data_IF_701391712648
#
_entry.id   IF_701391712648
#
_cell.length_a   1.000
_cell.length_b   1.000
_cell.length_c   1.000
_cell.angle_alpha   90.00
_cell.angle_beta   90.00
_cell.angle_gamma   90.00
#
_symmetry.space_group_name_H-M   'P 1'
#
loop_
_entity.id
_entity.type
_entity.pdbx_description
1 polymer ?
#
# COMPACT_ATOMS: atom_id res chain seq x y z
N UNK A 1 -0.64 -9.91 -2.07
CA UNK A 1 -0.72 -9.55 -4.17
C UNK A 1 -1.53 -8.27 -3.43
N UNK A 2 -1.33 -7.29 -3.91
CA UNK A 2 -2.23 -6.05 -3.68
C UNK A 2 -3.17 -6.20 -4.70
N UNK A 3 -4.45 -6.17 -4.60
CA UNK A 3 -5.61 -6.14 -5.36
C UNK A 3 -5.26 -4.19 -5.99
N UNK A 4 -6.34 -3.92 -7.25
CA UNK A 4 -6.58 -2.41 -7.57
C UNK A 4 -6.71 -1.22 -6.55
N UNK A 5 -6.35 -0.86 -6.05
CA UNK A 5 -6.06 0.44 -5.00
C UNK A 5 -7.43 1.27 -5.53
N UNK A 6 -8.28 1.54 -4.72
CA UNK A 6 -9.54 2.38 -4.58
C UNK A 6 -9.52 3.54 -3.85
N UNK A 7 -10.45 4.67 -4.74
CA UNK A 7 -10.57 5.41 -5.89
C UNK A 7 -9.02 5.16 -6.09
N UNK A 8 -8.59 5.39 -7.70
CA UNK A 8 -7.40 6.07 -8.43
C UNK A 8 -7.72 6.40 -9.45
N UNK A 9 -7.42 7.53 -10.33
CA UNK A 9 -7.61 8.64 -8.93
C UNK A 9 -7.93 9.09 -7.94
N UNK A 10 -7.37 9.54 -6.44
CA UNK A 10 -7.50 9.97 -5.31
C UNK A 10 -7.98 11.08 -4.79
N UNK A 11 -8.74 11.40 -4.18
CA UNK A 11 -8.82 12.63 -3.20
C UNK A 11 -8.91 12.61 -2.06
N UNK A 12 -7.53 13.17 -1.31
CA UNK A 12 -7.44 12.83 0.17
C UNK A 12 -6.72 11.15 0.65
N UNK A 13 -7.60 10.28 0.57
CA UNK A 13 -7.33 8.93 0.91
C UNK A 13 -7.70 8.14 -0.22
N UNK A 14 -6.61 6.90 0.13
CA UNK A 14 -6.80 5.36 -1.11
C UNK A 14 -7.20 4.42 -0.48
N UNK A 15 -8.15 3.71 -0.46
CA UNK A 15 -8.35 2.37 -0.04
C UNK A 15 -7.49 1.11 -0.59
N UNK A 16 -6.76 0.34 -0.47
CA UNK A 16 -5.59 -0.11 -0.72
C UNK A 16 -5.47 -2.04 -0.18
N UNK A 17 -6.50 -2.82 -0.83
CA UNK A 17 -6.70 -3.89 -0.56
C UNK A 17 -5.45 -4.77 -0.64
N UNK A 18 -5.21 -5.88 0.47
CA UNK A 18 -3.92 -6.52 0.60
C UNK A 18 -4.27 -7.62 1.02
N UNK A 19 -3.68 -9.01 -0.38
CA UNK A 19 -4.38 -10.47 0.29
C UNK A 19 -3.28 -10.85 0.90
N UNK A 20 -3.34 -11.73 1.38
CA UNK A 20 -1.84 -12.08 2.24
C UNK A 20 -1.58 -13.96 2.26
N UNK A 21 -1.38 -13.99 1.46
CA UNK A 21 -1.80 -15.72 0.93
C UNK A 21 -0.44 -16.65 1.64
N UNK A 22 -0.84 -17.93 2.43
CA UNK A 22 -0.30 -18.83 2.94
C UNK A 22 -0.60 -19.68 3.71
N UNK A 23 0.11 -20.65 4.46
CA UNK A 23 -0.44 -21.42 5.67
C UNK A 23 -0.91 -20.63 7.10
N UNK A 24 0.36 -19.37 7.24
CA UNK A 24 0.91 -18.98 8.75
C UNK A 24 0.57 -17.08 8.49
N UNK A 25 0.39 -16.24 9.56
CA UNK A 25 0.77 -15.63 9.73
C UNK A 25 2.35 -15.37 9.28
N UNK A 26 2.31 -14.13 8.35
CA UNK A 26 3.65 -13.96 8.19
C UNK A 26 3.97 -12.08 8.66
N UNK A 27 5.15 -11.81 7.77
CA UNK A 27 5.51 -10.38 8.31
C UNK A 27 4.92 -9.69 6.55
N UNK A 28 4.53 -8.32 7.06
CA UNK A 28 3.98 -7.40 5.83
C UNK A 28 4.08 -5.90 6.06
N UNK A 29 4.90 -5.71 5.28
CA UNK A 29 5.21 -4.35 5.20
C UNK A 29 4.92 -3.62 3.79
N UNK A 30 3.96 -2.48 4.02
CA UNK A 30 4.20 -1.40 3.42
C UNK A 30 4.37 -0.13 2.86
N UNK A 31 5.12 0.57 1.72
CA UNK A 31 5.39 1.85 1.87
C UNK A 31 4.58 2.53 0.64
N UNK A 32 4.64 4.00 0.93
CA UNK A 32 4.02 4.48 -0.02
C UNK A 32 5.26 5.45 -0.43
N UNK A 33 5.78 5.66 -1.44
CA UNK A 33 7.12 6.63 -2.37
C UNK A 33 6.41 7.35 -3.51
N UNK A 34 6.55 9.07 -3.48
CA UNK A 34 6.90 9.34 -4.69
C UNK A 34 7.77 9.29 -5.36
N UNK A 35 7.76 9.55 -6.72
CA UNK A 35 9.06 9.75 -7.75
C UNK A 35 10.27 9.59 -7.44
N UNK A 36 10.14 10.25 -6.28
CA UNK A 36 11.72 10.84 -5.53
C UNK A 36 12.30 9.58 -4.56
N UNK A 37 11.12 8.67 -4.47
CA UNK A 37 11.57 7.67 -3.76
C UNK A 37 11.79 8.28 -2.25
N UNK A 38 10.94 9.52 -1.97
CA UNK A 38 10.90 10.09 -0.53
C UNK A 38 9.27 9.05 0.30
N UNK A 39 9.19 8.57 1.05
CA UNK A 39 8.39 8.07 1.21
C UNK A 39 7.61 8.44 2.23
N UNK A 40 5.91 9.04 2.05
CA UNK A 40 5.13 9.53 2.66
C UNK A 40 4.42 8.79 3.51
N UNK A 41 4.21 7.51 3.52
CA UNK A 41 3.75 6.41 4.48
C UNK A 41 4.43 5.11 4.40
N UNK A 42 4.37 4.95 6.01
CA UNK A 42 5.00 3.02 5.66
C UNK A 42 3.81 2.55 7.22
N UNK A 43 3.79 0.95 6.94
CA UNK A 43 3.10 0.49 7.61
C UNK A 43 4.01 -1.06 7.86
N UNK A 44 4.00 -1.49 9.12
CA UNK A 44 4.62 -2.75 8.99
C UNK A 44 3.95 -3.52 10.00
N UNK A 45 3.73 -5.09 9.62
CA UNK A 45 3.73 -6.38 10.79
C UNK A 45 4.48 -7.50 10.97
N UNK A 46 4.33 -7.97 12.14
CA UNK A 46 5.11 -9.36 12.07
C UNK A 46 4.31 -10.53 11.95
N UNK A 47 3.18 -9.96 12.40
CA UNK A 47 1.91 -11.67 13.00
C UNK A 47 0.91 -11.36 11.81
N UNK A 48 0.72 -10.88 10.34
CA UNK A 48 -0.68 -10.59 9.48
C UNK A 48 -1.03 -12.20 9.23
N UNK A 49 -2.00 -12.20 9.47
CA UNK A 49 -3.09 -13.65 9.17
C UNK A 49 -3.23 -13.74 7.52
N UNK A 50 -2.94 -14.75 7.01
CA UNK A 50 -3.89 -14.48 6.16
C UNK A 50 -5.01 -14.57 5.37
N UNK A 51 -5.75 -13.92 4.21
CA UNK A 51 -6.79 -13.47 4.35
C UNK A 51 -6.40 -12.08 3.47
N UNK A 52 -7.89 -11.43 3.20
CA UNK A 52 -7.99 -10.17 2.16
C UNK A 52 -7.95 -9.53 3.69
N UNK A 53 -6.94 -8.11 3.81
CA UNK A 53 -7.01 -6.85 4.18
C UNK A 53 -7.44 -5.32 3.55
N UNK A 54 -7.94 -4.53 4.45
CA UNK A 54 -7.46 -3.13 4.19
C UNK A 54 -6.84 -2.34 4.47
N UNK A 55 -6.01 -1.78 3.90
CA UNK A 55 -5.56 -0.29 4.69
C UNK A 55 -5.77 0.70 3.99
N UNK A 56 -5.29 1.68 5.14
CA UNK A 56 -6.16 3.20 4.39
C UNK A 56 -4.85 4.21 4.31
N UNK A 57 -4.43 4.87 2.77
CA UNK A 57 -3.96 5.80 3.11
C UNK A 57 -4.53 7.44 3.72
N UNK A 58 -4.22 7.95 4.06
CA UNK A 58 -4.52 9.52 4.16
C UNK A 58 -3.40 10.45 3.51
N UNK A 59 -3.52 10.96 2.20
CA UNK A 59 -2.62 11.74 1.50
C UNK A 59 -2.61 12.90 1.98
N UNK A 60 -3.61 13.51 2.79
CA UNK A 60 -3.76 15.04 2.60
C UNK A 60 -2.57 15.81 2.62
N UNK A 61 -1.83 15.14 3.43
CA UNK A 61 -0.54 16.39 3.68
C UNK A 61 0.33 16.26 2.77
N UNK A 62 0.46 14.87 2.12
CA UNK A 62 1.35 14.57 1.01
C UNK A 62 0.96 15.71 -0.82
N UNK A 63 1.63 15.64 -1.08
CA UNK A 63 1.43 16.75 -2.59
C UNK A 63 0.91 16.33 -3.61
N UNK A 64 0.27 16.59 -4.48
CA UNK A 64 -0.33 15.79 -5.60
C UNK A 64 0.56 15.55 -6.75
N UNK A 65 0.70 14.12 -6.64
CA UNK A 65 1.05 13.18 -7.96
C UNK A 65 1.41 11.94 -8.18
N UNK A 66 2.16 11.10 -8.81
CA UNK A 66 2.10 9.50 -8.25
C UNK A 66 2.99 9.04 -7.52
N UNK A 67 2.29 8.06 -6.91
CA UNK A 67 2.86 7.63 -5.87
C UNK A 67 3.00 6.26 -6.29
N UNK A 68 4.16 5.40 -5.84
CA UNK A 68 4.10 4.02 -5.48
C UNK A 68 3.91 3.29 -4.56
N UNK A 69 3.14 2.00 -4.38
CA UNK A 69 2.19 1.27 -3.17
C UNK A 69 3.44 0.46 -3.23
N UNK A 70 4.10 -0.18 -2.62
CA UNK A 70 5.18 -1.61 -2.56
C UNK A 70 4.80 -1.88 -0.83
N UNK A 71 3.97 -3.73 -1.81
CA UNK A 71 3.90 -4.31 -0.60
C UNK A 71 5.32 -5.63 -0.51
N UNK A 72 5.35 -5.97 0.68
CA UNK A 72 6.41 -7.29 0.40
C UNK A 72 5.66 -8.17 1.59
N UNK A 73 5.65 -9.38 1.28
CA UNK A 73 4.93 -10.43 2.06
C UNK A 73 6.30 -11.47 2.15
N UNK A 74 6.64 -12.43 2.50
CA UNK A 74 7.50 -13.36 2.70
C UNK A 74 8.22 -13.21 1.69
N UNK A 75 8.40 -13.78 0.42
CA UNK A 75 9.32 -13.51 -0.73
C UNK A 75 8.58 -13.00 -1.78
N UNK A 76 7.13 -12.28 -1.50
CA UNK A 76 6.45 -11.35 -2.98
C UNK A 76 6.48 -10.09 -2.25
N UNK A 77 7.14 -9.58 -3.80
CA UNK A 77 7.28 -7.99 -3.88
C UNK A 77 5.96 -7.87 -4.93
N UNK A 78 5.01 -6.86 -4.49
CA UNK A 78 3.96 -6.14 -5.28
C UNK A 78 4.28 -4.82 -5.06
N UNK A 79 4.20 -4.01 -6.23
CA UNK A 79 4.23 -2.85 -6.76
C UNK A 79 2.79 -2.50 -7.48
N UNK A 80 1.92 -1.06 -6.91
CA UNK A 80 0.90 -0.83 -7.75
C UNK A 80 1.17 1.08 -7.68
N UNK A 81 0.66 1.57 -9.00
CA UNK A 81 0.55 3.02 -8.94
C UNK A 81 -0.06 3.68 -8.62
N UNK A 82 -0.23 4.76 -8.19
CA UNK A 82 -1.71 5.65 -7.62
C UNK A 82 -1.50 7.19 -8.19
N UNK A 83 -2.78 7.55 -8.30
CA UNK A 83 -2.42 9.07 -8.54
C UNK A 83 -3.79 10.05 -7.23
N UNK A 84 -2.60 10.80 -6.99
CA UNK A 84 -3.17 11.85 -5.70
C UNK A 84 -3.19 13.14 -6.55
N UNK A 85 -4.87 13.29 -6.39
CA UNK A 85 -5.05 14.40 -6.79
C UNK A 85 -5.89 15.29 -5.87
N UNK A 86 -5.64 16.79 -5.87
CA UNK A 86 -6.23 17.49 -4.70
C UNK A 86 -7.61 18.02 -5.22
#
# INVERSE_FOLDING_TARGET
MLHACYPNPFNSSVTIPLEVTGPESQHVTLTIANTLVQIAYSFSQTDFTPGLHTLRWNGSDAATGLYFVTAHSHNARHIQKILLIK
#
